data_IF_886188527664
#
_entry.id   IF_886188527664
#
_cell.length_a   1.000
_cell.length_b   1.000
_cell.length_c   1.000
_cell.angle_alpha   90.00
_cell.angle_beta   90.00
_cell.angle_gamma   90.00
#
_symmetry.space_group_name_H-M   'P 1'
#
loop_
_entity.id
_entity.type
_entity.pdbx_description
1 polymer ?
#
# COMPACT_ATOMS: atom_id res chain seq x y z
N UNK A 1 41.40 -18.97 -41.10
CA UNK A 1 40.69 -17.72 -40.64
C UNK A 1 42.08 -16.93 -40.97
N UNK A 2 42.06 -15.52 -41.84
CA UNK A 2 43.32 -15.03 -41.63
C UNK A 2 43.89 -14.36 -40.46
N UNK A 3 45.16 -14.22 -40.00
CA UNK A 3 45.68 -13.29 -38.95
C UNK A 3 44.83 -12.41 -38.44
N UNK A 4 44.78 -11.40 -39.43
CA UNK A 4 44.21 -9.90 -39.44
C UNK A 4 42.96 -10.07 -38.64
N UNK A 5 42.03 -11.32 -39.65
CA UNK A 5 40.43 -11.22 -39.23
C UNK A 5 40.36 -12.12 -37.48
N UNK A 6 41.52 -12.68 -36.98
CA UNK A 6 41.15 -13.00 -35.89
C UNK A 6 41.76 -11.98 -34.54
N UNK A 7 42.46 -11.47 -34.82
CA UNK A 7 42.79 -10.03 -34.00
C UNK A 7 41.59 -8.55 -34.25
N UNK A 8 41.02 -8.97 -35.15
CA UNK A 8 39.74 -7.84 -35.16
C UNK A 8 38.85 -8.26 -34.63
N UNK A 9 38.37 -9.58 -34.71
CA UNK A 9 37.57 -10.27 -33.97
C UNK A 9 38.03 -10.38 -32.33
N UNK A 10 38.87 -10.10 -32.01
CA UNK A 10 39.66 -10.22 -30.35
C UNK A 10 39.13 -9.10 -29.87
N UNK A 11 39.36 -7.96 -31.04
CA UNK A 11 38.90 -6.38 -30.55
C UNK A 11 37.49 -6.29 -30.76
N UNK A 12 36.71 -6.64 -31.22
CA UNK A 12 35.27 -6.69 -31.79
C UNK A 12 34.88 -7.64 -29.86
N UNK A 13 35.22 -8.42 -29.76
CA UNK A 13 34.42 -9.11 -28.74
C UNK A 13 34.88 -8.68 -27.50
N UNK A 14 35.80 -7.99 -27.03
CA UNK A 14 36.41 -6.95 -25.94
C UNK A 14 35.85 -5.81 -25.97
N UNK A 15 35.15 -5.19 -27.10
CA UNK A 15 34.75 -3.40 -27.49
C UNK A 15 33.53 -3.90 -26.64
N UNK A 16 32.42 -5.30 -26.54
CA UNK A 16 31.29 -6.37 -26.68
C UNK A 16 31.34 -6.49 -25.02
N UNK A 17 31.94 -6.17 -24.32
CA UNK A 17 32.36 -6.64 -22.67
C UNK A 17 32.95 -7.93 -22.38
N UNK A 18 33.35 -8.75 -23.42
CA UNK A 18 33.54 -10.06 -22.99
C UNK A 18 35.24 -9.73 -22.25
N UNK A 19 36.09 -10.76 -21.47
CA UNK A 19 36.46 -11.01 -21.10
C UNK A 19 37.80 -11.66 -21.90
N UNK A 20 38.95 -10.95 -20.97
CA UNK A 20 40.39 -11.43 -21.99
C UNK A 20 40.45 -12.73 -21.60
N UNK A 21 40.07 -12.96 -20.43
CA UNK A 21 40.27 -14.77 -20.28
C UNK A 21 39.03 -16.15 -21.24
N UNK A 22 37.66 -15.77 -21.21
CA UNK A 22 37.18 -16.27 -21.53
C UNK A 22 37.67 -16.11 -23.76
N UNK A 23 38.06 -14.85 -24.26
CA UNK A 23 38.15 -14.65 -25.66
C UNK A 23 39.79 -15.53 -25.50
N UNK A 24 40.77 -15.84 -24.87
CA UNK A 24 41.53 -16.22 -25.01
C UNK A 24 41.49 -17.97 -25.02
N UNK A 25 40.01 -18.04 -24.24
CA UNK A 25 39.73 -20.09 -24.21
C UNK A 25 39.47 -20.00 -25.45
N UNK A 26 38.45 -19.08 -26.12
CA UNK A 26 37.57 -19.55 -27.39
C UNK A 26 39.12 -19.42 -28.60
N UNK A 27 39.95 -19.24 -28.72
CA UNK A 27 41.28 -19.17 -29.20
C UNK A 27 42.15 -19.86 -29.29
N UNK A 28 42.25 -20.78 -28.19
CA UNK A 28 42.83 -21.29 -27.29
C UNK A 28 44.67 -20.57 -27.17
N UNK A 29 44.56 -19.28 -26.57
CA UNK A 29 45.51 -18.48 -26.49
C UNK A 29 45.45 -18.06 -25.23
N UNK A 30 46.59 -17.53 -24.72
CA UNK A 30 46.55 -17.01 -22.90
C UNK A 30 46.29 -15.86 -22.65
N UNK A 31 45.46 -15.56 -21.66
CA UNK A 31 45.07 -14.51 -21.32
C UNK A 31 46.36 -12.93 -21.69
N UNK A 32 47.33 -13.28 -21.33
CA UNK A 32 48.49 -12.44 -21.56
C UNK A 32 48.41 -12.07 -23.54
N UNK A 33 48.12 -13.00 -23.95
CA UNK A 33 48.53 -12.75 -25.40
C UNK A 33 47.77 -12.53 -26.06
N UNK A 34 46.31 -12.72 -25.66
CA UNK A 34 45.56 -11.78 -26.26
C UNK A 34 45.18 -9.87 -25.57
N UNK A 35 45.86 -9.88 -24.71
CA UNK A 35 46.31 -8.65 -24.51
C UNK A 35 47.07 -7.79 -25.05
N UNK A 36 48.33 -8.55 -25.50
CA UNK A 36 49.33 -7.94 -26.73
C UNK A 36 48.40 -7.46 -27.37
N UNK A 37 47.50 -7.94 -27.91
CA UNK A 37 46.90 -8.60 -29.30
C UNK A 37 46.18 -7.20 -29.28
N UNK A 38 45.04 -6.78 -28.59
CA UNK A 38 44.45 -5.78 -28.00
C UNK A 38 44.81 -4.65 -27.87
N UNK A 39 45.84 -4.40 -27.31
CA UNK A 39 46.80 -3.12 -27.19
C UNK A 39 47.48 -2.97 -28.41
N UNK A 40 47.79 -3.56 -29.16
CA UNK A 40 49.06 -3.48 -30.53
C UNK A 40 47.95 -3.10 -31.67
N UNK A 41 46.42 -3.58 -31.51
CA UNK A 41 45.42 -3.39 -32.60
C UNK A 41 45.10 -1.54 -32.14
N UNK A 42 45.23 -0.74 -31.10
CA UNK A 42 44.36 0.22 -30.27
C UNK A 42 43.33 -0.44 -29.60
N UNK A 43 43.03 -1.33 -29.15
CA UNK A 43 41.42 -2.04 -28.53
C UNK A 43 40.97 -1.22 -27.73
N UNK A 44 40.25 -1.36 -27.01
CA UNK A 44 39.64 -0.72 -25.72
C UNK A 44 40.15 -1.35 -24.73
N UNK A 45 40.07 -0.21 -23.59
CA UNK A 45 40.65 -0.30 -22.23
C UNK A 45 39.99 -1.69 -21.51
N UNK A 46 40.52 -2.06 -20.63
CA UNK A 46 40.17 -1.95 -19.48
C UNK A 46 38.24 -2.25 -18.50
N UNK A 47 38.66 -0.29 -18.88
CA UNK A 47 37.46 0.38 -18.19
C UNK A 47 36.54 0.35 -19.51
N UNK A 48 36.91 0.41 -20.71
CA UNK A 48 35.94 0.32 -21.73
C UNK A 48 35.23 -0.80 -21.56
N UNK A 49 35.51 -1.93 -21.74
CA UNK A 49 34.91 -3.54 -21.33
C UNK A 49 34.26 -3.49 -20.50
N UNK A 50 34.78 -2.69 -19.35
CA UNK A 50 33.76 -2.67 -18.31
C UNK A 50 32.56 -2.20 -18.07
N UNK A 51 32.18 -0.61 -18.78
CA UNK A 51 31.28 -0.01 -19.14
C UNK A 51 30.55 -0.51 -20.16
N UNK A 52 30.82 -1.64 -21.25
CA UNK A 52 30.06 -1.90 -22.23
C UNK A 52 29.19 -3.29 -21.89
N UNK A 53 30.14 -4.10 -20.86
CA UNK A 53 29.49 -5.33 -19.81
C UNK A 53 28.34 -4.73 -18.99
N UNK A 54 28.77 -3.81 -18.63
CA UNK A 54 27.76 -3.01 -17.68
C UNK A 54 26.26 -2.66 -18.00
N UNK A 55 26.78 -2.13 -19.33
CA UNK A 55 25.57 -1.38 -20.15
C UNK A 55 24.88 -2.41 -21.08
N UNK A 56 25.52 -3.40 -21.12
CA UNK A 56 24.60 -4.84 -22.15
C UNK A 56 23.88 -5.36 -20.91
N UNK A 57 24.55 -5.54 -19.77
CA UNK A 57 23.69 -6.13 -18.68
C UNK A 57 22.28 -5.74 -17.86
N UNK A 58 22.82 -4.26 -18.17
CA UNK A 58 21.42 -3.47 -17.50
C UNK A 58 20.60 -3.35 -18.54
N UNK A 59 21.25 -3.37 -19.64
CA UNK A 59 19.66 -3.76 -21.14
C UNK A 59 19.05 -4.93 -21.46
N UNK A 60 20.06 -6.08 -21.08
CA UNK A 60 19.57 -7.26 -20.68
C UNK A 60 18.58 -7.37 -19.80
N UNK A 61 18.93 -7.02 -18.71
CA UNK A 61 18.11 -7.10 -17.66
C UNK A 61 16.79 -6.35 -17.45
N UNK A 62 16.93 -5.15 -18.76
CA UNK A 62 15.61 -4.47 -18.82
C UNK A 62 14.87 -4.76 -19.63
N UNK A 63 15.65 -5.35 -21.02
CA UNK A 63 14.32 -6.17 -21.65
C UNK A 63 13.95 -7.46 -21.46
N UNK A 64 14.32 -8.27 -19.91
CA UNK A 64 13.77 -9.09 -19.43
C UNK A 64 12.56 -8.69 -18.42
N UNK A 65 12.86 -7.50 -17.97
CA UNK A 65 11.81 -6.47 -16.76
C UNK A 65 10.50 -6.43 -18.17
N UNK A 66 11.12 -5.71 -19.15
CA UNK A 66 9.95 -5.19 -19.87
C UNK A 66 9.25 -6.12 -20.62
N UNK A 67 9.69 -7.69 -21.09
CA UNK A 67 8.91 -8.67 -22.00
C UNK A 67 8.16 -9.34 -20.11
N UNK A 68 8.87 -9.68 -19.30
CA UNK A 68 7.77 -10.05 -18.13
C UNK A 68 6.91 -8.89 -17.82
N UNK A 69 6.58 -7.73 -17.81
CA UNK A 69 5.95 -6.75 -17.56
C UNK A 69 4.95 -6.89 -18.55
N UNK A 70 5.10 -7.17 -19.97
CA UNK A 70 4.35 -7.19 -21.13
C UNK A 70 3.14 -8.32 -21.13
N UNK A 71 3.78 -9.41 -20.53
CA UNK A 71 3.39 -10.66 -20.42
C UNK A 71 2.16 -10.50 -18.87
N UNK A 72 2.50 -10.02 -17.67
CA UNK A 72 1.43 -9.93 -16.67
C UNK A 72 0.88 -8.61 -16.02
N UNK A 73 1.25 -7.76 -16.60
CA UNK A 73 0.96 -6.53 -16.55
C UNK A 73 -1.32 -6.51 -16.95
N UNK A 74 -1.51 -6.78 -18.09
CA UNK A 74 -3.16 -7.20 -18.22
C UNK A 74 -4.07 -7.88 -17.01
N UNK A 75 -2.58 -9.31 -16.77
CA UNK A 75 -3.29 -9.94 -15.70
C UNK A 75 -3.81 -9.20 -14.23
N UNK A 76 -2.67 -8.47 -14.21
CA UNK A 76 -2.16 -7.78 -13.30
C UNK A 76 -3.59 -6.44 -12.70
N UNK A 77 -3.76 -6.12 -13.71
CA UNK A 77 -5.05 -5.03 -14.07
C UNK A 77 -6.51 -5.67 -13.60
N UNK A 78 -6.41 -6.95 -13.87
CA UNK A 78 -8.24 -7.51 -14.21
C UNK A 78 -8.05 -7.73 -12.88
N UNK A 79 -7.02 -8.69 -11.98
CA UNK A 79 -7.26 -9.01 -10.85
C UNK A 79 -7.35 -7.45 -9.66
N UNK A 80 -6.83 -6.65 -10.02
CA UNK A 80 -6.86 -5.24 -9.38
C UNK A 80 -7.86 -4.91 -9.59
N UNK A 81 -8.81 -4.92 -10.51
CA UNK A 81 -10.35 -4.53 -10.85
C UNK A 81 -11.46 -5.37 -10.46
N UNK A 82 -10.28 -6.66 -10.46
CA UNK A 82 -11.64 -7.54 -9.25
C UNK A 82 -11.67 -7.29 -7.96
N UNK A 83 -10.60 -5.95 -7.08
CA UNK A 83 -10.61 -5.81 -6.13
C UNK A 83 -9.51 -7.02 -5.11
N UNK A 84 -8.41 -7.49 -6.12
CA UNK A 84 -7.43 -8.49 -5.43
C UNK A 84 -6.34 -7.80 -4.90
N UNK A 85 -5.49 -8.45 -4.10
CA UNK A 85 -4.92 -7.37 -3.59
C UNK A 85 -3.22 -7.52 -3.97
N UNK A 86 -2.64 -6.40 -3.71
CA UNK A 86 -1.05 -6.06 -4.15
C UNK A 86 -0.06 -7.80 -3.63
N UNK A 87 -0.61 -8.14 -2.39
CA UNK A 87 0.44 -9.11 -1.66
C UNK A 87 -0.42 -10.28 -2.40
N UNK A 88 -1.79 -10.54 -2.49
CA UNK A 88 -1.99 -11.87 -3.07
C UNK A 88 -1.81 -11.99 -4.65
N UNK A 89 -1.64 -10.82 -5.15
CA UNK A 89 -1.40 -10.88 -7.02
C UNK A 89 0.17 -11.66 -7.05
N UNK A 90 1.29 -10.72 -6.16
CA UNK A 90 2.42 -11.54 -5.42
C UNK A 90 2.60 -12.39 -5.49
N UNK A 91 1.54 -13.37 -4.50
CA UNK A 91 1.86 -14.91 -4.11
C UNK A 91 1.26 -15.78 -5.35
N UNK A 92 0.34 -15.29 -5.77
CA UNK A 92 -0.06 -15.60 -7.27
C UNK A 92 0.62 -16.46 -8.25
N UNK A 93 1.34 -14.89 -8.95
CA UNK A 93 2.57 -14.64 -9.62
C UNK A 93 3.75 -15.62 -9.39
N UNK A 94 4.50 -15.98 -8.28
CA UNK A 94 4.96 -16.74 -7.64
C UNK A 94 4.94 -18.45 -7.81
N UNK A 95 3.60 -18.24 -6.92
CA UNK A 95 2.65 -19.91 -7.25
C UNK A 95 2.86 -20.16 -8.80
N UNK A 96 2.56 -19.79 -9.48
CA UNK A 96 2.60 -20.07 -11.11
C UNK A 96 3.90 -19.81 -12.08
N UNK A 97 4.97 -19.29 -11.32
CA UNK A 97 6.44 -18.94 -11.94
C UNK A 97 6.67 -18.85 -10.78
N UNK A 98 7.66 -19.60 -9.68
CA UNK A 98 8.54 -19.80 -9.20
C UNK A 98 9.90 -18.82 -9.30
N UNK A 99 10.02 -18.38 -10.67
CA UNK A 99 11.37 -18.02 -11.11
C UNK A 99 10.94 -16.72 -11.05
N UNK A 100 9.63 -15.65 -10.49
CA UNK A 100 9.31 -15.07 -10.28
C UNK A 100 9.92 -13.81 -8.77
N UNK A 101 11.27 -13.49 -9.04
CA UNK A 101 11.30 -12.43 -8.04
C UNK A 101 10.38 -11.63 -7.43
N UNK A 102 10.16 -10.95 -6.08
CA UNK A 102 10.18 -9.71 -5.75
C UNK A 102 10.02 -8.48 -5.98
N UNK A 103 11.46 -8.52 -6.75
CA UNK A 103 11.45 -7.11 -7.32
C UNK A 103 11.24 -7.00 -8.76
N UNK A 104 10.93 -8.25 -9.66
CA UNK A 104 10.49 -8.16 -10.83
C UNK A 104 9.01 -8.31 -10.78
N UNK A 105 8.37 -8.69 -9.74
CA UNK A 105 6.96 -8.27 -9.88
C UNK A 105 6.33 -7.24 -9.20
N UNK A 106 7.56 -6.44 -8.25
CA UNK A 106 7.60 -5.35 -7.85
C UNK A 106 7.41 -4.04 -9.04
N UNK A 107 8.21 -4.25 -9.92
CA UNK A 107 8.16 -3.57 -11.29
C UNK A 107 7.14 -3.53 -12.31
N UNK A 108 6.46 -4.88 -12.46
CA UNK A 108 5.52 -4.57 -12.41
C UNK A 108 4.40 -3.90 -12.63
N UNK A 109 4.03 -4.27 -11.11
CA UNK A 109 2.94 -3.77 -10.69
C UNK A 109 3.33 -2.04 -10.74
N UNK A 110 4.47 -1.41 -10.46
CA UNK A 110 5.06 0.05 -10.60
C UNK A 110 3.94 0.33 -11.87
N UNK A 111 4.62 -0.43 -13.15
CA UNK A 111 4.60 0.26 -14.39
C UNK A 111 2.99 -0.04 -14.56
N UNK A 112 2.47 -0.43 -13.80
CA UNK A 112 1.11 -0.96 -14.12
C UNK A 112 0.58 0.65 -13.98
N UNK A 113 0.56 1.12 -13.08
CA UNK A 113 -0.18 2.20 -12.59
C UNK A 113 -1.69 2.19 -11.75
N UNK A 114 -1.44 0.58 -11.17
CA UNK A 114 -2.77 -0.08 -10.78
C UNK A 114 -3.11 0.45 -9.01
N UNK A 115 -3.98 0.78 -8.68
CA UNK A 115 -4.59 0.66 -6.95
C UNK A 115 -4.57 -0.08 -6.68
N UNK A 116 -4.19 -1.34 -6.10
CA UNK A 116 -4.62 -1.97 -5.37
C UNK A 116 -5.41 -1.78 -4.06
N UNK A 117 -6.14 -2.92 -4.23
CA UNK A 117 -7.05 -3.16 -3.17
C UNK A 117 -6.10 -3.03 -1.55
N UNK A 118 -6.36 -2.40 -0.26
CA UNK A 118 -5.50 -2.39 0.55
C UNK A 118 -5.51 -3.83 1.45
N UNK A 119 -5.08 -4.56 1.33
CA UNK A 119 -4.70 -5.60 1.51
C UNK A 119 -4.85 -6.48 3.17
N UNK A 120 -4.10 -5.06 4.02
CA UNK A 120 -4.65 -5.69 5.18
C UNK A 120 -5.42 -5.21 6.39
N UNK A 121 -6.56 -5.09 5.89
CA UNK A 121 -7.76 -4.72 6.47
C UNK A 121 -8.80 -5.64 6.72
N UNK A 122 -8.62 -6.72 5.75
CA UNK A 122 -9.61 -7.12 5.71
C UNK A 122 -9.83 -8.66 6.20
N UNK A 123 -8.12 -9.43 6.24
CA UNK A 123 -7.76 -10.93 6.87
C UNK A 123 -7.41 -10.28 8.70
N UNK A 124 -6.66 -9.24 8.84
CA UNK A 124 -6.34 -9.05 9.87
C UNK A 124 -7.23 -8.23 11.08
N UNK A 125 -8.44 -7.51 10.71
CA UNK A 125 -8.84 -7.25 11.28
C UNK A 125 -10.87 -7.55 11.22
N UNK A 126 -10.91 -8.23 11.10
CA UNK A 126 -12.46 -8.63 11.41
C UNK A 126 -13.35 -7.27 11.88
N UNK A 127 -14.78 -7.42 12.09
CA UNK A 127 -15.59 -6.52 11.83
C UNK A 127 -15.97 -6.48 13.57
N UNK A 128 -15.28 -7.83 14.20
CA UNK A 128 -15.68 -8.59 15.68
C UNK A 128 -14.27 -7.66 16.46
N UNK A 129 -13.38 -8.03 15.71
CA UNK A 129 -11.84 -7.10 16.63
C UNK A 129 -12.12 -5.89 16.50
N UNK A 130 -12.57 -5.34 15.65
CA UNK A 130 -12.73 -3.62 15.28
C UNK A 130 -14.01 -3.24 16.55
N UNK A 131 -15.01 -4.16 16.34
CA UNK A 131 -15.82 -3.40 17.74
C UNK A 131 -15.27 -4.08 18.99
N UNK A 132 -14.69 -4.90 19.06
CA UNK A 132 -13.73 -5.28 20.69
C UNK A 132 -12.76 -4.12 20.85
N UNK A 133 -11.87 -3.63 19.88
CA UNK A 133 -11.32 -2.44 19.97
C UNK A 133 -11.97 -1.28 20.35
N UNK A 134 -12.87 -0.59 20.27
CA UNK A 134 -14.08 0.70 20.68
C UNK A 134 -14.21 0.12 22.41
N UNK A 135 -14.67 -1.01 22.31
CA UNK A 135 -15.03 -1.55 23.50
C UNK A 135 -13.88 -1.62 24.97
N UNK A 136 -12.91 -2.43 24.43
CA UNK A 136 -11.60 -2.23 24.88
C UNK A 136 -11.31 -0.73 25.59
N UNK A 137 -11.19 0.22 24.77
CA UNK A 137 -10.48 1.90 24.90
C UNK A 137 -11.36 2.21 25.25
N UNK A 138 -13.29 2.10 25.46
CA UNK A 138 -14.09 2.97 25.98
C UNK A 138 -13.97 2.30 27.03
N UNK A 139 -13.70 1.18 27.79
CA UNK A 139 -13.40 0.72 29.24
C UNK A 139 -12.29 1.05 29.79
N UNK A 140 -11.04 1.63 28.99
CA UNK A 140 -10.03 2.62 29.78
C UNK A 140 -10.60 3.54 29.39
N UNK A 141 -11.65 4.39 28.71
CA UNK A 141 -11.80 5.60 29.41
C UNK A 141 -12.44 6.23 30.23
N UNK A 142 -13.38 5.16 30.84
CA UNK A 142 -14.32 5.28 31.93
C UNK A 142 -13.86 4.36 33.23
N UNK A 143 -12.29 3.84 33.09
CA UNK A 143 -11.51 3.37 34.06
C UNK A 143 -12.01 2.06 34.86
N UNK A 144 -13.19 1.67 33.60
CA UNK A 144 -13.73 0.31 34.19
C UNK A 144 -12.90 -0.83 34.51
N UNK A 145 -12.52 -1.58 35.74
CA UNK A 145 -11.77 -2.52 36.04
C UNK A 145 -11.93 -3.86 34.89
N UNK A 146 -10.94 -5.00 34.76
CA UNK A 146 -11.26 -5.77 34.39
C UNK A 146 -12.05 -7.02 34.87
N UNK A 147 -12.79 -7.79 34.28
CA UNK A 147 -13.71 -8.78 35.30
C UNK A 147 -13.60 -10.07 34.66
N UNK A 148 -12.64 -10.71 34.68
CA UNK A 148 -12.11 -12.10 33.72
C UNK A 148 -13.20 -13.22 34.16
N UNK A 149 -13.72 -13.39 35.14
CA UNK A 149 -15.49 -14.07 35.27
C UNK A 149 -16.41 -13.32 34.25
N UNK A 150 -16.78 -12.49 34.59
CA UNK A 150 -17.15 -11.61 33.08
C UNK A 150 -17.39 -11.53 31.80
N UNK A 151 -15.98 -11.75 31.42
CA UNK A 151 -15.61 -12.44 29.90
C UNK A 151 -15.87 -13.92 29.93
N UNK A 152 -15.62 -14.71 30.69
CA UNK A 152 -15.87 -16.24 30.56
C UNK A 152 -17.28 -16.07 30.39
N UNK A 153 -18.09 -15.79 30.62
CA UNK A 153 -19.66 -15.60 30.90
C UNK A 153 -20.17 -15.02 29.84
N UNK A 154 -19.21 -14.06 29.10
CA UNK A 154 -20.41 -13.59 28.25
C UNK A 154 -19.81 -13.15 26.74
N UNK A 155 -18.86 -13.48 26.88
CA UNK A 155 -17.87 -12.87 25.24
C UNK A 155 -17.29 -14.29 24.61
N UNK A 156 -18.52 -14.26 23.23
CA UNK A 156 -18.00 -15.09 22.48
C UNK A 156 -17.17 -15.65 22.29
N UNK A 157 -16.83 -17.00 22.12
CA UNK A 157 -15.52 -18.33 21.80
C UNK A 157 -14.74 -17.85 20.66
N UNK A 158 -15.34 -17.30 19.71
CA UNK A 158 -14.98 -16.85 18.60
C UNK A 158 -13.94 -15.51 18.78
N UNK A 159 -14.77 -14.73 19.47
CA UNK A 159 -13.97 -13.45 20.00
C UNK A 159 -12.74 -13.59 20.91
N UNK A 160 -13.06 -14.75 21.68
CA UNK A 160 -12.08 -14.65 22.48
C UNK A 160 -10.68 -15.62 22.00
N UNK A 161 -10.52 -16.32 21.06
CA UNK A 161 -10.59 -16.98 20.28
C UNK A 161 -9.12 -15.94 19.05
N UNK A 162 -9.89 -15.62 18.42
CA UNK A 162 -9.60 -14.71 17.48
C UNK A 162 -8.15 -13.54 18.13
N UNK A 163 -8.86 -12.87 19.08
CA UNK A 163 -8.45 -11.25 19.80
C UNK A 163 -7.07 -12.00 20.91
N UNK A 164 -7.22 -13.43 21.67
CA UNK A 164 -5.52 -13.85 21.94
C UNK A 164 -4.82 -13.84 21.06
N UNK A 165 -5.20 -15.23 19.64
CA UNK A 165 -4.38 -14.93 18.80
C UNK A 165 -3.93 -14.05 18.78
N UNK A 166 -4.64 -12.96 17.97
CA UNK A 166 -3.84 -11.40 17.44
C UNK A 166 -3.17 -10.81 19.00
N UNK A 167 -3.53 -10.80 19.66
CA UNK A 167 -2.34 -10.13 20.82
C UNK A 167 -1.52 -11.12 21.06
N UNK A 168 -1.12 -12.14 21.58
CA UNK A 168 -0.13 -13.13 21.37
C UNK A 168 0.84 -12.50 20.27
N UNK A 169 0.84 -12.80 18.88
CA UNK A 169 1.47 -12.18 18.11
C UNK A 169 1.98 -10.63 18.34
N UNK A 170 1.56 -9.62 18.69
CA UNK A 170 2.15 -8.87 18.84
C UNK A 170 2.89 -8.85 20.17
N UNK A 171 3.61 -9.90 20.77
CA UNK A 171 4.24 -10.00 21.93
C UNK A 171 3.53 -9.78 23.48
N UNK A 172 2.05 -9.49 23.23
CA UNK A 172 1.66 -8.70 24.47
C UNK A 172 1.18 -10.42 25.45
N UNK A 173 1.31 -9.62 26.88
CA UNK A 173 1.91 -11.04 28.07
C UNK A 173 0.69 -11.20 28.20
N UNK A 174 0.59 -12.43 28.99
CA UNK A 174 -0.61 -13.46 29.29
C UNK A 174 -1.75 -13.03 30.08
N UNK A 175 -1.50 -12.04 30.75
CA UNK A 175 -2.18 -11.59 32.24
C UNK A 175 -2.61 -10.44 31.13
N UNK A 176 -1.84 -9.34 30.57
CA UNK A 176 -2.33 -8.59 29.85
C UNK A 176 -3.32 -8.61 28.71
N UNK A 177 -3.40 -10.43 27.87
CA UNK A 177 -4.43 -10.64 27.21
C UNK A 177 -5.81 -10.82 28.51
N UNK A 178 -5.74 -11.17 29.13
CA UNK A 178 -6.82 -11.52 30.06
C UNK A 178 -7.40 -10.56 30.63
N UNK A 179 -6.22 -9.79 30.62
CA UNK A 179 -6.95 -8.17 31.02
C UNK A 179 -7.89 -7.51 30.06
N UNK A 180 -7.28 -7.52 28.83
CA UNK A 180 -8.31 -6.92 27.57
C UNK A 180 -9.28 -7.43 27.53
N UNK A 181 -9.76 -8.73 27.68
CA UNK A 181 -10.77 -9.39 27.75
C UNK A 181 -11.82 -9.29 28.80
N UNK A 182 -11.27 -8.85 30.15
CA UNK A 182 -12.15 -8.43 30.85
C UNK A 182 -12.24 -6.93 31.15
N UNK A 183 -11.88 -6.46 30.51
CA UNK A 183 -12.46 -4.69 30.12
C UNK A 183 -13.05 -4.77 29.37
N UNK A 184 -13.18 -5.55 27.99
CA UNK A 184 -13.93 -5.81 27.37
C UNK A 184 -15.43 -6.31 27.62
N UNK A 185 -15.63 -7.18 28.23
CA UNK A 185 -16.48 -7.56 29.09
C UNK A 185 -17.47 -6.88 29.87
N UNK A 186 -16.77 -6.22 31.06
CA UNK A 186 -16.73 -5.14 31.52
C UNK A 186 -17.72 -3.53 31.41
N UNK A 187 -16.83 -3.29 29.86
CA UNK A 187 -17.42 -2.08 29.47
C UNK A 187 -18.70 -2.44 28.64
N UNK A 188 -18.68 -3.71 28.10
CA UNK A 188 -20.39 -4.32 27.39
C UNK A 188 -21.08 -3.71 28.27
N UNK A 189 -21.11 -4.60 29.43
CA UNK A 189 -22.22 -4.69 31.28
C UNK A 189 -22.18 -2.86 31.39
N UNK A 190 -21.54 -2.48 31.90
CA UNK A 190 -21.50 -1.13 31.93
C UNK A 190 -22.02 -0.26 31.29
N UNK A 191 -21.94 -0.62 29.67
CA UNK A 191 -23.15 0.36 29.22
C UNK A 191 -24.54 -0.35 28.90
N UNK A 192 -24.78 -0.88 29.13
CA UNK A 192 -25.89 -1.86 29.89
C UNK A 192 -26.46 -1.33 30.18
N UNK A 193 -25.96 -1.03 32.05
CA UNK A 193 -26.83 -0.72 32.67
C UNK A 193 -26.47 1.04 32.48
N UNK A 194 -25.71 1.94 32.50
CA UNK A 194 -25.66 2.92 31.79
C UNK A 194 -26.03 3.85 30.37
N UNK A 195 -27.38 3.97 30.26
CA UNK A 195 -27.97 4.57 28.68
C UNK A 195 -27.59 5.80 28.36
N UNK A 196 -26.55 6.08 27.75
CA UNK A 196 -25.82 7.42 27.80
C UNK A 196 -24.74 7.52 27.22
N UNK A 197 -23.79 6.62 27.46
CA UNK A 197 -22.07 6.50 27.87
C UNK A 197 -22.15 6.52 26.16
N UNK A 198 -20.71 7.22 26.07
CA UNK A 198 -20.09 7.45 24.82
C UNK A 198 -18.62 7.68 24.77
N UNK A 199 -17.78 7.39 23.75
CA UNK A 199 -16.71 7.73 23.52
C UNK A 199 -16.26 8.56 21.66
N UNK A 200 -15.50 9.64 22.09
CA UNK A 200 -15.48 10.65 21.02
C UNK A 200 -13.99 9.46 19.98
N UNK A 201 -14.14 10.12 18.59
CA UNK A 201 -13.21 9.73 17.91
C UNK A 201 -11.46 9.89 18.52
N UNK A 202 -11.79 11.30 18.58
CA UNK A 202 -10.71 11.92 19.25
C UNK A 202 -10.12 11.49 20.32
N UNK A 203 -11.26 10.88 21.11
CA UNK A 203 -10.50 10.13 22.75
C UNK A 203 -10.25 8.94 22.32
N UNK A 204 -10.87 8.14 21.64
CA UNK A 204 -10.48 6.81 20.91
C UNK A 204 -8.91 6.75 20.62
N UNK A 205 -8.03 7.33 19.43
CA UNK A 205 -7.10 7.74 18.72
C UNK A 205 -6.15 7.79 20.08
N UNK A 206 -6.16 9.13 21.18
CA UNK A 206 -5.41 9.32 22.25
C UNK A 206 -5.14 7.72 23.30
N UNK A 207 -6.12 7.70 23.38
CA UNK A 207 -5.99 6.02 24.37
C UNK A 207 -5.67 4.80 23.43
N UNK A 208 -5.85 4.91 22.40
CA UNK A 208 -5.29 4.04 21.75
C UNK A 208 -3.19 4.12 21.38
N UNK A 209 -3.08 5.06 21.03
CA UNK A 209 -1.60 5.62 20.68
C UNK A 209 -0.67 5.62 22.52
N UNK A 210 -1.88 5.73 23.29
CA UNK A 210 -0.98 5.29 25.18
C UNK A 210 -0.61 4.11 24.96
N UNK A 211 -1.54 2.67 24.40
CA UNK A 211 -1.81 1.55 24.57
C UNK A 211 -0.64 0.92 24.02
N UNK A 212 -0.32 1.53 22.47
CA UNK A 212 0.51 1.10 21.71
C UNK A 212 1.66 1.17 22.35
N UNK A 213 2.04 2.15 22.88
CA UNK A 213 3.77 2.93 23.62
C UNK A 213 3.40 1.68 24.89
N UNK A 214 2.71 1.84 25.61
CA UNK A 214 2.16 0.68 26.89
C UNK A 214 2.77 -0.55 26.41
N UNK A 215 2.15 -1.25 25.61
CA UNK A 215 2.84 -2.55 24.91
C UNK A 215 4.02 -2.41 24.20
N UNK A 216 4.86 -1.79 24.10
CA UNK A 216 6.40 -1.16 23.67
C UNK A 216 6.21 -2.01 21.89
N UNK A 217 5.05 -1.57 21.34
CA UNK A 217 5.01 -1.38 20.07
C UNK A 217 5.23 -0.33 19.27
N UNK A 218 6.23 -0.25 18.64
CA UNK A 218 6.41 0.72 17.14
C UNK A 218 5.88 0.29 16.78
N UNK A 219 4.91 1.75 16.32
CA UNK A 219 4.27 2.36 14.93
C UNK A 219 4.68 2.95 14.11
N UNK A 220 6.01 2.10 13.24
CA UNK A 220 6.37 2.15 12.04
C UNK A 220 5.48 2.24 10.77
N UNK A 221 5.43 3.11 9.96
CA UNK A 221 4.90 2.95 8.37
C UNK A 221 4.76 1.97 8.07
N UNK A 222 3.25 1.13 8.27
CA UNK A 222 2.91 0.00 7.53
C UNK A 222 2.48 -1.04 8.55
N UNK A 223 2.78 -0.64 9.42
CA UNK A 223 2.70 -1.89 10.75
C UNK A 223 1.25 -1.89 11.38
N UNK A 224 0.61 -2.74 11.15
CA UNK A 224 -1.01 -2.55 11.63
C UNK A 224 -1.00 -3.64 12.93
N UNK A 225 -1.25 -2.66 14.23
CA UNK A 225 -1.33 -3.24 15.45
C UNK A 225 -3.05 -3.18 16.35
N UNK A 226 -3.66 -4.26 16.50
CA UNK A 226 -4.60 -3.95 17.76
C UNK A 226 -4.57 -3.31 18.83
N UNK A 227 -4.99 -2.48 19.51
CA UNK A 227 -6.30 -1.97 18.84
C UNK A 227 -6.41 -0.96 17.55
N UNK A 228 -7.09 -1.16 16.50
CA UNK A 228 -7.16 -0.31 14.78
C UNK A 228 -6.86 0.93 15.04
N UNK A 229 -6.13 1.97 14.17
CA UNK A 229 -7.01 3.40 14.28
C UNK A 229 -8.19 3.23 13.94
N UNK A 230 -8.56 4.64 14.63
CA UNK A 230 -10.14 5.25 14.17
C UNK A 230 -10.19 5.15 12.74
N UNK A 231 -9.29 5.32 12.24
CA UNK A 231 -9.44 5.59 10.21
C UNK A 231 -9.73 4.13 9.78
N UNK A 232 -9.39 2.98 10.92
CA UNK A 232 -9.67 1.73 10.01
C UNK A 232 -11.42 1.33 10.29
N UNK A 233 -11.66 1.60 11.78
CA UNK A 233 -12.78 1.37 11.94
C UNK A 233 -13.77 2.33 11.27
N UNK A 234 -13.49 3.88 11.12
CA UNK A 234 -14.40 4.50 10.46
C UNK A 234 -14.68 4.17 8.69
N UNK A 235 -13.52 3.72 8.41
CA UNK A 235 -13.24 2.96 6.83
C UNK A 235 -14.20 1.81 6.77
N UNK A 236 -14.88 0.88 7.84
CA UNK A 236 -15.17 -0.28 7.97
C UNK A 236 -16.63 0.11 8.14
N UNK A 237 -17.18 0.97 8.97
CA UNK A 237 -18.53 1.09 9.43
C UNK A 237 -18.85 2.68 8.77
N UNK A 238 -18.68 3.71 7.77
CA UNK A 238 -18.97 4.51 7.30
C UNK A 238 -18.65 5.55 7.86
N UNK A 239 -18.24 5.69 9.00
CA UNK A 239 -18.08 6.88 10.07
C UNK A 239 -17.60 6.65 11.06
N UNK A 240 -17.85 7.56 12.01
CA UNK A 240 -17.51 7.44 13.40
C UNK A 240 -19.07 7.09 14.40
N UNK A 241 -20.44 7.91 13.81
CA UNK A 241 -21.53 7.68 14.66
C UNK A 241 -22.19 6.10 14.04
N UNK A 242 -21.47 5.97 12.64
CA UNK A 242 -22.22 4.53 12.58
C UNK A 242 -21.33 3.42 13.02
N UNK A 243 -20.13 3.61 13.46
CA UNK A 243 -19.01 2.66 14.22
C UNK A 243 -19.66 2.48 15.26
N UNK A 244 -20.15 3.50 16.52
CA UNK A 244 -20.77 3.69 17.53
C UNK A 244 -21.78 3.09 17.68
N UNK A 245 -22.84 2.85 16.77
CA UNK A 245 -24.01 2.46 16.64
C UNK A 245 -23.70 0.82 16.34
N UNK A 246 -23.15 0.41 15.08
CA UNK A 246 -22.52 -1.05 15.03
C UNK A 246 -22.19 -1.82 16.06
N UNK A 247 -21.54 -0.83 17.37
CA UNK A 247 -21.13 -1.25 19.09
C UNK A 247 -21.70 -1.72 19.54
N UNK A 248 -23.21 -0.69 19.87
CA UNK A 248 -24.63 -0.37 20.72
C UNK A 248 -24.06 0.87 21.19
N UNK A 249 -23.19 1.71 21.58
CA UNK A 249 -23.41 2.69 21.97
C UNK A 249 -24.12 4.12 21.54
N UNK A 250 -24.45 5.52 22.10
CA UNK A 250 -24.93 6.03 21.55
C UNK A 250 -23.97 7.24 21.73
N UNK A 251 -24.48 8.06 19.90
CA UNK A 251 -24.13 8.96 19.82
C UNK A 251 -23.57 9.75 20.83
N UNK A 252 -22.46 10.47 21.03
CA UNK A 252 -22.10 12.00 21.29
C UNK A 252 -23.11 12.67 20.86
N UNK A 253 -23.93 13.78 21.40
CA UNK A 253 -24.88 15.14 21.45
C UNK A 253 -23.69 16.11 21.05
N UNK A 254 -22.56 16.06 21.48
CA UNK A 254 -21.33 17.02 21.40
C UNK A 254 -21.06 16.68 19.69
N UNK A 255 -21.14 16.11 19.18
CA UNK A 255 -20.79 16.32 17.71
C UNK A 255 -21.44 17.66 16.93
N UNK A 256 -20.71 18.43 15.97
CA UNK A 256 -21.34 19.05 15.03
C UNK A 256 -22.44 18.71 14.17
N UNK A 257 -23.05 19.43 14.17
CA UNK A 257 -23.96 18.59 13.14
C UNK A 257 -23.63 18.44 12.19
N UNK A 258 -23.73 17.56 11.22
CA UNK A 258 -22.94 17.35 9.75
C UNK A 258 -23.13 18.63 8.92
N UNK A 259 -22.02 19.54 8.84
CA UNK A 259 -22.38 21.11 8.21
C UNK A 259 -22.58 20.68 6.69
N UNK A 260 -23.46 21.27 6.27
CA UNK A 260 -23.38 21.60 4.72
C UNK A 260 -22.48 21.47 4.24
N UNK A 261 -22.22 20.30 3.24
CA UNK A 261 -21.24 20.29 2.46
C UNK A 261 -20.60 21.79 1.49
N UNK A 262 -19.66 21.86 1.44
CA UNK A 262 -19.68 23.44 0.35
C UNK A 262 -19.48 23.14 -0.91
N UNK A 263 -19.70 22.25 -1.33
CA UNK A 263 -19.47 21.50 -2.70
C UNK A 263 -20.68 20.64 -2.75
N UNK A 264 -20.66 20.52 -3.97
CA UNK A 264 -22.75 19.11 -4.57
C UNK A 264 -21.28 18.28 -4.62
N UNK A 265 -21.70 17.14 -4.81
CA UNK A 265 -21.23 15.84 -5.85
C UNK A 265 -20.49 15.91 -6.84
N UNK A 266 -21.08 16.33 -7.54
CA UNK A 266 -20.64 17.07 -8.81
C UNK A 266 -19.31 17.75 -8.94
N UNK A 267 -19.34 19.02 -8.00
CA UNK A 267 -17.97 19.55 -7.38
C UNK A 267 -16.56 19.10 -7.13
N UNK A 268 -16.81 17.61 -6.28
CA UNK A 268 -16.47 16.50 -6.43
C UNK A 268 -15.44 15.85 -7.00
N UNK A 269 -16.76 15.78 -7.86
CA UNK A 269 -16.12 14.35 -9.02
C UNK A 269 -15.60 15.58 -9.70
N UNK A 270 -15.77 16.45 -10.02
CA UNK A 270 -14.81 17.33 -11.33
C UNK A 270 -13.88 17.79 -10.62
N UNK A 271 -13.45 17.53 -9.46
CA UNK A 271 -12.32 17.89 -8.90
C UNK A 271 -11.32 17.25 -9.05
N UNK A 272 -11.72 16.40 -8.66
CA UNK A 272 -10.87 14.73 -9.22
C UNK A 272 -10.66 14.62 -10.12
N UNK A 273 -11.40 14.77 -11.35
CA UNK A 273 -10.87 14.34 -12.86
C UNK A 273 -10.53 15.63 -13.17
N UNK A 274 -10.26 17.03 -13.00
CA UNK A 274 -9.26 18.40 -13.52
C UNK A 274 -8.29 18.00 -12.72
N UNK A 275 -8.26 17.37 -11.37
CA UNK A 275 -6.46 16.54 -10.92
C UNK A 275 -6.20 15.75 -11.76
N UNK A 276 -6.76 14.70 -11.74
CA UNK A 276 -6.26 13.31 -12.63
C UNK A 276 -5.50 13.82 -14.00
N UNK A 277 -6.43 15.18 -14.63
CA UNK A 277 -6.03 15.72 -16.06
C UNK A 277 -4.72 16.09 -15.94
N UNK A 278 -4.61 16.90 -14.29
CA UNK A 278 -3.36 17.45 -14.36
C UNK A 278 -2.56 16.75 -14.02
N UNK A 279 -1.96 15.53 -13.32
CA UNK A 279 -1.21 14.78 -12.88
C UNK A 279 -0.86 14.30 -14.34
N UNK A 280 -1.88 13.67 -15.09
CA UNK A 280 -1.76 12.78 -16.23
C UNK A 280 -0.52 13.96 -16.98
N UNK A 281 -1.13 15.09 -17.34
CA UNK A 281 -0.34 16.02 -18.20
C UNK A 281 1.04 16.46 -17.82
N UNK A 282 1.55 15.98 -16.68
CA UNK A 282 2.69 16.43 -16.20
C UNK A 282 3.18 14.40 -15.84
N UNK A 283 3.17 13.74 -16.66
CA UNK A 283 3.38 11.98 -16.38
C UNK A 283 3.54 11.74 -14.69
N UNK A 284 2.82 12.55 -13.51
CA UNK A 284 3.11 12.61 -12.68
C UNK A 284 1.52 11.21 -11.53
N UNK A 285 2.72 9.79 -11.23
CA UNK A 285 1.60 9.25 -10.14
C UNK A 285 0.80 10.20 -9.36
N UNK A 286 -0.96 10.14 -9.31
CA UNK A 286 -1.44 10.98 -8.24
C UNK A 286 -1.60 10.42 -7.07
N UNK A 287 -1.17 11.99 -5.81
CA UNK A 287 -0.82 11.49 -4.51
C UNK A 287 -1.51 12.78 -3.60
N UNK A 288 -1.98 12.28 -2.67
CA UNK A 288 -2.29 13.54 -1.19
C UNK A 288 -1.65 14.64 -1.73
N UNK A 289 -0.50 14.60 -1.44
CA UNK A 289 0.53 15.93 -1.47
C UNK A 289 0.71 16.82 -2.70
N UNK A 290 0.82 15.66 -3.80
CA UNK A 290 0.57 16.64 -5.21
C UNK A 290 -0.60 17.13 -5.49
N UNK A 291 -1.75 16.49 -4.62
CA UNK A 291 -3.27 17.06 -4.73
C UNK A 291 -3.28 18.18 -3.99
N UNK A 292 -2.53 18.59 -2.36
CA UNK A 292 -2.79 20.04 -1.61
C UNK A 292 -2.02 20.80 -2.68
N UNK A 293 -0.76 20.35 -3.50
CA UNK A 293 -0.05 21.67 -4.41
C UNK A 293 -1.14 22.24 -5.15
N UNK A 294 -1.44 21.20 -6.14
CA UNK A 294 -2.20 21.42 -7.39
C UNK A 294 -3.48 22.44 -6.43
N UNK A 295 -4.04 22.09 -5.67
CA UNK A 295 -5.42 22.82 -5.22
C UNK A 295 -4.38 24.24 -4.65
N UNK A 296 -3.50 24.60 -4.00
CA UNK A 296 -2.87 26.11 -3.92
C UNK A 296 -2.77 26.72 -5.46
N UNK A 297 -1.99 25.88 -6.55
CA UNK A 297 -2.17 26.21 -7.44
C UNK A 297 -3.70 27.12 -7.74
N UNK A 298 -4.71 25.84 -8.26
CA UNK A 298 -5.90 26.42 -8.61
C UNK A 298 -6.16 27.72 -7.46
N UNK A 299 -6.16 27.29 -6.27
CA UNK A 299 -6.67 28.73 -5.46
C UNK A 299 -6.13 30.00 -5.78
N UNK A 300 -4.65 30.27 -6.11
CA UNK A 300 -3.70 31.10 -6.33
C UNK A 300 -4.52 31.65 -8.23
N UNK A 301 -5.03 30.61 -8.74
CA UNK A 301 -5.98 31.05 -10.24
C UNK A 301 -7.52 31.76 -10.00
N UNK A 302 -8.01 31.82 -8.37
CA UNK A 302 -9.41 32.08 -8.08
C UNK A 302 -10.20 30.99 -8.20
N UNK A 303 -10.05 29.58 -8.22
CA UNK A 303 -10.68 28.39 -8.14
C UNK A 303 -10.67 27.54 -6.74
N UNK A 304 -11.63 27.78 -6.13
CA UNK A 304 -11.99 27.04 -4.86
C UNK A 304 -11.68 25.70 -4.88
N UNK A 305 -10.74 24.61 -4.78
CA UNK A 305 -11.35 23.21 -4.80
C UNK A 305 -11.55 22.34 -3.57
N UNK A 306 -12.37 21.24 -3.07
CA UNK A 306 -12.38 20.74 -1.95
C UNK A 306 -11.11 20.11 -1.49
N UNK A 307 -11.03 19.80 -0.21
CA UNK A 307 -9.74 19.28 -0.06
C UNK A 307 -9.77 17.91 -0.12
N UNK A 308 -8.76 17.67 -0.07
CA UNK A 308 -7.74 16.42 -0.24
C UNK A 308 -8.71 15.19 0.49
N UNK A 309 -8.93 15.62 2.06
CA UNK A 309 -9.98 15.50 3.08
C UNK A 309 -11.72 15.28 3.01
N UNK A 310 -11.61 15.73 2.29
CA UNK A 310 -13.57 16.00 1.50
C UNK A 310 -13.71 15.24 0.54
N UNK A 311 -12.71 15.08 -0.54
CA UNK A 311 -12.94 13.92 -1.04
C UNK A 311 -12.49 12.52 -1.04
N UNK A 312 -11.51 12.39 0.25
CA UNK A 312 -11.59 10.88 0.87
C UNK A 312 -13.28 10.81 1.61
N UNK A 313 -13.68 11.88 2.03
CA UNK A 313 -14.97 11.85 2.88
C UNK A 313 -16.10 10.80 1.87
N UNK A 314 -15.57 11.89 0.49
CA UNK A 314 -17.07 11.64 -0.09
C UNK A 314 -16.81 10.39 -1.18
N UNK A 315 -15.69 9.84 -1.42
CA UNK A 315 -15.23 8.92 -2.31
C UNK A 315 -14.99 7.43 -1.23
N UNK A 316 -14.86 7.61 -0.19
CA UNK A 316 -14.59 6.46 1.25
C UNK A 316 -12.57 6.32 1.08
N UNK A 317 -12.30 6.55 -0.07
CA UNK A 317 -10.96 6.90 0.05
C UNK A 317 -10.04 7.53 -1.17
N UNK A 318 -8.71 7.85 -0.91
CA UNK A 318 -8.11 8.55 -1.79
C UNK A 318 -8.28 7.62 -3.37
N UNK A 319 -7.69 6.20 -3.27
CA UNK A 319 -7.79 5.32 -4.62
C UNK A 319 -9.13 5.40 -5.34
N UNK A 320 -10.55 5.27 -4.13
CA UNK A 320 -11.83 5.48 -4.47
C UNK A 320 -12.08 6.90 -5.36
N UNK A 321 -11.42 7.89 -5.17
CA UNK A 321 -11.74 9.08 -5.77
C UNK A 321 -10.88 9.28 -7.39
N UNK A 322 -9.48 8.85 -7.28
CA UNK A 322 -8.90 8.26 -8.40
C UNK A 322 -9.11 7.49 -8.85
N UNK A 323 -9.94 6.54 -9.00
CA UNK A 323 -10.52 5.53 -9.70
C UNK A 323 -11.99 6.08 -10.46
N UNK A 324 -12.46 6.13 -9.66
CA UNK A 324 -14.11 6.96 -10.37
C UNK A 324 -13.40 8.36 -11.13
N UNK A 325 -12.95 9.17 -10.91
CA UNK A 325 -12.20 10.08 -11.89
C UNK A 325 -11.94 9.37 -13.17
N UNK A 326 -10.71 8.24 -13.15
CA UNK A 326 -10.22 7.63 -14.20
C UNK A 326 -11.08 7.28 -15.14
N UNK A 327 -12.05 6.59 -14.77
CA UNK A 327 -13.12 5.56 -15.25
C UNK A 327 -14.41 6.27 -15.74
N UNK A 328 -14.23 7.76 -15.34
CA UNK A 328 -15.11 8.79 -16.08
C UNK A 328 -14.49 9.75 -16.84
N UNK A 329 -13.15 9.51 -16.81
CA UNK A 329 -12.37 10.45 -17.90
C UNK A 329 -12.21 9.26 -19.28
N UNK A 330 -12.14 7.77 -19.03
CA UNK A 330 -12.34 6.70 -20.16
C UNK A 330 -13.36 6.71 -21.12
N UNK A 331 -14.47 6.99 -20.33
CA UNK A 331 -15.65 6.82 -20.78
C UNK A 331 -16.54 8.03 -21.83
N UNK A 332 -15.47 9.22 -20.94
CA UNK A 332 -16.24 10.80 -21.61
C UNK A 332 -15.12 10.91 -23.02
N UNK A 333 -13.83 10.19 -23.25
CA UNK A 333 -13.14 9.54 -23.95
C UNK A 333 -13.52 9.20 -25.22
N UNK A 334 -14.28 7.59 -25.21
CA UNK A 334 -14.91 6.92 -26.01
C UNK A 334 -16.23 7.46 -26.95
N UNK A 335 -16.72 8.60 -25.93
CA UNK A 335 -17.74 8.68 -26.51
C UNK A 335 -18.11 9.80 -27.61
N UNK A 336 -16.06 10.95 -27.63
CA UNK A 336 -15.70 11.89 -28.42
C UNK A 336 -15.17 10.97 -29.88
N UNK A 337 -15.25 9.60 -29.85
CA UNK A 337 -14.87 9.12 -31.35
C UNK A 337 -16.00 8.33 -31.95
N UNK A 338 -16.96 8.78 -31.48
CA UNK A 338 -18.54 8.30 -32.12
C UNK A 338 -19.11 8.78 -32.92
N UNK A 339 -18.72 10.63 -32.98
CA UNK A 339 -19.37 11.93 -33.39
C UNK A 339 -18.31 12.13 -34.64
#
# INVERSE_FOLDING_TARGET
>A
MDASMREQDMVFRRALGESLDSIGKSYGVSRERVRQIIVKAGGPTAQDAHRAARSTKSAEGQREREAFAAQYLPIARELASKGTSRRDVIARLKAIDPSIDEVMAGFVLRKARIVFAQDWVDDFMSNRLLVAAVWFLFGLDYQIPADPSLAIKKLDHALISELTEVLARQGVHELERARVLGVIAAAQNFATENPGVSITAARYGVLRKKQVVAWGLESARGTHFWPPTRQAAMARFGGWSETLLRVGLKRSEFGRSKGFLKYTADEYQRAAMDYVAWADRRDATPSVDRYKEWRRLEANEGRERPSGASLRNIFGSWSKAMRAARESADHAGAHALQE
#
